data_IF_735444474945
#
_entry.id   IF_735444474945
#
_cell.length_a   1.000
_cell.length_b   1.000
_cell.length_c   1.000
_cell.angle_alpha   90.00
_cell.angle_beta   90.00
_cell.angle_gamma   90.00
#
_symmetry.space_group_name_H-M   'P 1'
#
loop_
_entity.id
_entity.type
_entity.pdbx_description
1 polymer ?
#
# COMPACT_ATOMS: atom_id res chain seq x y z
N UNK A 1 13.01 16.51 2.47
CA UNK A 1 13.06 16.77 1.31
C UNK A 1 12.05 17.05 0.81
N UNK A 2 11.62 18.31 0.38
CA UNK A 2 10.06 19.23 0.29
C UNK A 2 10.03 18.98 -1.16
N UNK A 3 9.23 18.75 -1.65
CA UNK A 3 9.27 19.13 -3.53
C UNK A 3 8.65 20.24 -3.47
N UNK A 4 8.85 20.61 -4.81
CA UNK A 4 8.24 21.65 -5.36
C UNK A 4 7.15 21.17 -6.17
N UNK A 5 5.81 22.15 -5.92
CA UNK A 5 4.79 22.42 -7.01
C UNK A 5 4.96 22.09 -8.54
N UNK A 6 3.82 21.59 -8.84
CA UNK A 6 3.77 20.72 -10.33
C UNK A 6 3.44 22.30 -11.39
N UNK A 7 2.85 23.03 -10.72
CA UNK A 7 2.38 24.56 -11.48
C UNK A 7 3.55 25.35 -11.77
N UNK A 8 4.63 25.82 -10.47
CA UNK A 8 5.89 25.97 -10.54
C UNK A 8 7.03 25.78 -11.23
N UNK A 9 7.22 24.42 -11.47
CA UNK A 9 8.07 23.49 -12.40
C UNK A 9 7.67 23.79 -13.94
N UNK A 10 7.01 24.06 -13.85
CA UNK A 10 5.74 24.27 -15.55
C UNK A 10 6.08 25.48 -15.97
N UNK A 11 5.94 26.70 -14.84
CA UNK A 11 5.99 27.83 -14.58
C UNK A 11 7.81 27.99 -15.10
N UNK A 12 8.86 27.78 -14.39
CA UNK A 12 10.01 27.90 -15.19
C UNK A 12 10.93 27.21 -16.30
N UNK A 13 10.19 25.96 -16.67
CA UNK A 13 10.49 25.38 -17.68
C UNK A 13 9.89 26.40 -18.87
N UNK A 14 8.49 26.90 -18.82
CA UNK A 14 8.28 27.39 -19.76
C UNK A 14 8.95 28.70 -19.87
N UNK A 15 9.58 28.95 -18.91
CA UNK A 15 9.99 30.63 -19.26
C UNK A 15 11.43 30.47 -19.66
N UNK A 16 12.11 28.93 -19.51
CA UNK A 16 13.17 29.20 -20.35
C UNK A 16 13.33 28.63 -21.55
N UNK A 17 12.02 28.06 -21.73
CA UNK A 17 12.01 28.02 -23.30
C UNK A 17 12.09 29.03 -23.98
N UNK A 18 11.11 29.65 -23.43
CA UNK A 18 10.32 31.05 -24.08
C UNK A 18 11.68 32.00 -24.38
N UNK A 19 12.45 32.78 -23.25
CA UNK A 19 13.35 33.67 -23.19
C UNK A 19 14.51 32.89 -24.01
N UNK A 20 14.81 31.98 -23.79
CA UNK A 20 16.31 31.45 -25.00
C UNK A 20 17.75 31.52 -23.68
N UNK A 21 17.10 32.06 -22.54
CA UNK A 21 18.12 31.96 -21.53
C UNK A 21 19.12 31.39 -20.90
N UNK A 22 19.95 31.39 -20.47
CA UNK A 22 21.32 30.72 -19.86
C UNK A 22 20.63 29.91 -18.66
N UNK A 23 20.33 28.90 -18.62
CA UNK A 23 19.76 27.72 -17.24
C UNK A 23 20.43 28.37 -15.51
N UNK A 24 21.23 29.48 -16.07
CA UNK A 24 21.60 29.93 -14.94
C UNK A 24 20.75 31.15 -13.95
N UNK A 25 20.85 31.93 -15.23
CA UNK A 25 20.02 33.00 -15.06
C UNK A 25 18.57 32.96 -14.48
N UNK A 26 17.88 32.08 -15.34
CA UNK A 26 17.03 31.59 -14.85
C UNK A 26 16.49 31.04 -13.52
N UNK A 27 17.75 29.75 -12.98
CA UNK A 27 18.10 29.47 -11.38
C UNK A 27 17.67 30.05 -10.62
N UNK A 28 18.56 31.75 -11.00
CA UNK A 28 18.99 32.49 -10.05
C UNK A 28 17.31 33.93 -10.01
N UNK A 29 16.73 33.69 -10.80
CA UNK A 29 15.24 34.62 -10.76
C UNK A 29 14.26 33.47 -10.01
N UNK A 30 14.36 32.33 -10.40
CA UNK A 30 13.20 31.62 -9.55
C UNK A 30 13.82 30.78 -8.10
N UNK A 31 15.14 31.17 -7.84
CA UNK A 31 15.87 30.41 -6.52
C UNK A 31 15.90 29.15 -6.38
N UNK A 32 15.81 28.52 -8.03
CA UNK A 32 15.85 26.88 -8.09
C UNK A 32 17.28 26.11 -7.97
N UNK A 33 17.50 25.14 -8.11
CA UNK A 33 19.21 24.14 -8.24
C UNK A 33 19.07 24.68 -9.45
N UNK A 34 20.27 24.19 -10.50
CA UNK A 34 20.94 24.22 -11.82
C UNK A 34 20.52 22.51 -12.43
N UNK A 35 20.51 21.51 -11.31
CA UNK A 35 20.58 20.08 -11.57
C UNK A 35 18.80 20.01 -11.47
N UNK A 36 17.97 20.41 -11.06
CA UNK A 36 16.89 20.55 -10.50
C UNK A 36 16.18 21.22 -12.32
N UNK A 37 16.08 22.10 -12.57
CA UNK A 37 15.98 22.58 -13.68
C UNK A 37 15.85 21.95 -14.90
N UNK A 38 17.69 21.42 -15.09
CA UNK A 38 17.81 20.62 -16.36
C UNK A 38 17.25 18.92 -16.11
N UNK A 39 16.89 18.55 -15.15
CA UNK A 39 16.06 17.54 -15.27
C UNK A 39 14.18 17.94 -15.72
N UNK A 40 14.34 18.93 -14.69
CA UNK A 40 12.30 19.57 -15.44
C UNK A 40 12.64 19.76 -17.14
N UNK A 41 13.60 20.39 -17.83
CA UNK A 41 13.35 20.34 -19.18
C UNK A 41 13.56 19.24 -19.79
N UNK A 42 14.79 18.37 -19.54
CA UNK A 42 14.69 16.90 -20.22
C UNK A 42 13.21 16.21 -20.16
N UNK A 43 12.67 16.16 -19.05
CA UNK A 43 11.12 15.31 -18.51
C UNK A 43 10.36 15.89 -19.36
N UNK A 44 10.39 17.45 -19.71
CA UNK A 44 9.10 17.85 -20.41
C UNK A 44 9.53 17.65 -21.97
N UNK A 45 11.02 17.79 -22.40
CA UNK A 45 11.04 17.55 -23.24
C UNK A 45 10.80 16.14 -23.90
N UNK A 46 11.22 15.17 -23.17
CA UNK A 46 10.79 13.50 -23.32
C UNK A 46 9.40 13.03 -23.44
N UNK A 47 8.17 14.08 -22.44
CA UNK A 47 7.02 13.58 -22.31
C UNK A 47 6.50 14.34 -22.25
N UNK A 48 6.34 15.86 -22.59
CA UNK A 48 5.39 17.15 -22.67
C UNK A 48 4.87 17.25 -21.36
N UNK A 49 5.15 16.16 -20.36
CA UNK A 49 4.61 16.64 -19.07
C UNK A 49 5.94 16.62 -17.96
N UNK A 50 5.32 16.76 -16.62
CA UNK A 50 6.28 17.04 -15.62
C UNK A 50 5.85 16.11 -13.94
N UNK A 51 4.65 15.62 -14.66
CA UNK A 51 3.34 14.94 -14.18
C UNK A 51 4.78 13.70 -13.36
N UNK A 52 4.52 13.39 -11.71
CA UNK A 52 5.02 12.73 -10.97
C UNK A 52 4.94 11.43 -11.77
N UNK A 53 5.98 10.49 -11.75
CA UNK A 53 5.64 8.98 -12.44
C UNK A 53 5.14 7.78 -11.16
N UNK A 54 4.05 7.45 -11.15
CA UNK A 54 2.87 6.40 -10.63
C UNK A 54 4.16 5.32 -10.21
N UNK A 55 4.04 4.85 -9.04
CA UNK A 55 4.33 3.90 -8.68
C UNK A 55 3.29 2.37 -9.25
N UNK A 56 3.67 1.53 -10.51
CA UNK A 56 3.33 0.07 -10.12
C UNK A 56 3.27 -0.35 -9.21
N UNK A 57 2.19 -0.75 -8.18
CA UNK A 57 2.22 -1.60 -7.14
C UNK A 57 2.43 -3.44 -7.73
N UNK A 58 3.52 -4.32 -7.12
CA UNK A 58 3.49 -5.86 -7.26
C UNK A 58 2.32 -6.43 -7.09
N UNK A 59 1.96 -7.44 -7.73
CA UNK A 59 0.78 -8.23 -7.33
C UNK A 59 0.99 -9.55 -5.62
N UNK A 60 0.04 -8.77 -5.09
CA UNK A 60 -0.32 -8.96 -3.76
C UNK A 60 0.03 -10.89 -3.69
N UNK A 61 0.84 -11.29 -2.70
CA UNK A 61 1.20 -12.66 -2.84
C UNK A 61 -0.54 -13.12 -1.87
N UNK A 62 -0.97 -12.43 -1.26
CA UNK A 62 -2.64 -13.30 -0.78
C UNK A 62 -3.53 -12.42 -1.76
N UNK A 63 -4.13 -12.67 -2.30
CA UNK A 63 -4.73 -12.61 -3.29
C UNK A 63 -6.60 -12.67 -2.64
N UNK A 64 -7.53 -11.68 -2.91
CA UNK A 64 -9.03 -11.32 -2.28
C UNK A 64 -9.64 -12.96 -2.07
N UNK A 65 -9.51 -13.66 -3.29
CA UNK A 65 -10.00 -15.13 -3.04
C UNK A 65 -9.40 -16.05 -1.85
N UNK A 66 -7.83 -15.57 -1.78
CA UNK A 66 -7.64 -16.31 -0.37
C UNK A 66 -8.19 -16.02 0.78
N UNK A 67 -8.13 -14.72 0.67
CA UNK A 67 -8.86 -14.15 1.57
C UNK A 67 -10.55 -14.59 2.44
N UNK A 68 -11.03 -14.82 1.28
CA UNK A 68 -12.83 -15.20 1.29
C UNK A 68 -12.67 -16.57 1.58
N UNK A 69 -11.52 -17.78 1.06
CA UNK A 69 -11.50 -18.86 1.40
C UNK A 69 -11.10 -18.77 2.47
N UNK A 70 -10.32 -18.29 3.69
CA UNK A 70 -10.01 -18.43 4.73
C UNK A 70 -10.94 -18.01 6.05
N UNK A 71 -11.91 -16.99 5.07
CA UNK A 71 -12.67 -16.64 6.24
C UNK A 71 -14.19 -17.34 6.10
N UNK A 72 -14.10 -18.05 4.91
CA UNK A 72 -15.50 -19.16 5.28
C UNK A 72 -14.95 -20.44 5.73
N UNK A 73 -13.79 -20.90 5.78
CA UNK A 73 -13.21 -22.04 6.59
C UNK A 73 -13.25 -22.05 7.58
N UNK A 74 -12.84 -20.68 7.92
CA UNK A 74 -13.02 -20.33 9.45
C UNK A 74 -14.66 -20.06 10.11
N UNK A 75 -15.42 -20.13 9.74
CA UNK A 75 -16.63 -20.03 9.66
C UNK A 75 -17.40 -21.51 10.07
N UNK A 76 -17.10 -22.01 9.03
CA UNK A 76 -17.34 -23.36 9.33
C UNK A 76 -16.23 -24.10 10.44
N UNK A 77 -15.44 -24.47 10.14
CA UNK A 77 -14.63 -24.80 11.08
C UNK A 77 -13.95 -24.17 12.37
N UNK A 78 -14.12 -23.81 13.09
CA UNK A 78 -14.09 -22.61 13.99
C UNK A 78 -12.55 -23.18 15.12
N UNK A 79 -12.41 -24.73 14.56
CA UNK A 79 -11.29 -24.90 15.75
C UNK A 79 -10.07 -25.21 14.93
N UNK A 80 -9.85 -25.01 13.86
CA UNK A 80 -8.78 -25.02 12.61
C UNK A 80 -7.55 -24.39 13.18
N UNK A 81 -6.34 -24.93 12.85
CA UNK A 81 -4.94 -24.38 13.72
C UNK A 81 -4.73 -23.30 12.30
N UNK A 82 -3.73 -22.79 12.84
CA UNK A 82 -3.11 -21.15 11.53
C UNK A 82 -2.63 -22.16 11.20
N UNK A 83 -1.88 -22.98 11.47
CA UNK A 83 -0.54 -23.79 10.73
C UNK A 83 -1.54 -25.09 9.83
N UNK A 84 -2.81 -25.26 10.15
CA UNK A 84 -3.89 -26.02 9.14
C UNK A 84 -4.18 -25.21 8.46
N UNK A 85 -4.70 -24.06 8.57
CA UNK A 85 -5.38 -23.48 7.52
C UNK A 85 -4.38 -22.57 6.60
N UNK A 86 -3.00 -22.62 6.69
CA UNK A 86 -2.11 -22.40 5.90
C UNK A 86 -2.00 -23.55 5.04
N UNK A 87 -1.27 -24.54 5.71
CA UNK A 87 -1.10 -25.92 4.86
C UNK A 87 -2.65 -26.39 3.58
N UNK A 88 -3.78 -26.10 3.66
CA UNK A 88 -4.74 -25.96 3.06
C UNK A 88 -4.70 -24.70 2.12
N UNK A 89 -4.00 -23.54 2.25
CA UNK A 89 -4.62 -22.55 1.13
C UNK A 89 -3.31 -22.96 0.50
N UNK A 90 -2.04 -23.76 0.67
CA UNK A 90 -0.66 -23.62 0.06
C UNK A 90 -1.49 -24.88 -1.00
N UNK A 91 -2.24 -25.92 -0.32
CA UNK A 91 -2.93 -27.23 -1.16
C UNK A 91 -3.46 -26.60 -2.05
N UNK A 92 -4.64 -25.40 -1.97
CA UNK A 92 -5.56 -25.37 -3.06
C UNK A 92 -5.00 -24.03 -4.30
N UNK A 93 -4.23 -23.23 -3.54
CA UNK A 93 -3.35 -22.19 -4.61
C UNK A 93 -1.86 -22.00 -4.46
N UNK A 94 -1.65 -23.18 -4.01
CA UNK A 94 -0.05 -23.13 -4.65
C UNK A 94 0.83 -22.20 -3.90
N UNK A 95 0.20 -21.37 -3.45
CA UNK A 95 0.56 -20.19 -2.46
C UNK A 95 1.33 -20.74 -0.70
N UNK A 96 2.59 -20.99 -0.74
CA UNK A 96 3.30 -20.67 0.65
C UNK A 96 2.63 -19.70 1.57
N UNK A 97 2.05 -19.88 2.75
CA UNK A 97 1.39 -18.86 3.66
C UNK A 97 2.60 -19.34 4.90
N UNK A 98 2.37 -18.61 5.90
CA UNK A 98 3.16 -18.49 7.01
C UNK A 98 2.26 -18.75 8.19
N UNK A 99 2.15 -19.21 8.79
CA UNK A 99 1.00 -19.09 10.20
C UNK A 99 0.46 -17.52 10.21
N UNK A 100 1.82 -16.41 10.60
CA UNK A 100 1.35 -15.00 10.60
C UNK A 100 0.50 -14.92 9.62
N UNK A 101 0.70 -15.22 8.31
CA UNK A 101 -0.02 -14.45 7.03
C UNK A 101 -1.57 -14.70 7.52
N UNK A 102 -1.71 -16.27 7.99
CA UNK A 102 -3.04 -16.01 8.34
C UNK A 102 -3.82 -15.62 9.42
N UNK A 103 -3.08 -15.33 10.46
CA UNK A 103 -3.14 -14.33 11.62
C UNK A 103 -3.40 -12.48 11.10
N UNK A 104 -2.39 -12.48 10.26
CA UNK A 104 -2.82 -10.97 9.61
C UNK A 104 -4.40 -11.23 8.58
N UNK A 105 -4.63 -11.85 8.15
CA UNK A 105 -5.59 -12.14 7.48
C UNK A 105 -7.07 -12.17 8.74
N UNK A 106 -6.69 -12.74 9.47
CA UNK A 106 -8.05 -13.34 10.53
C UNK A 106 -8.31 -11.71 11.21
N UNK A 107 -6.87 -10.97 11.51
CA UNK A 107 -7.12 -9.99 12.45
C UNK A 107 -7.67 -9.10 11.74
N UNK A 108 -7.20 -8.57 10.46
CA UNK A 108 -7.77 -7.63 9.58
C UNK A 108 -9.36 -7.52 9.51
N UNK A 109 -9.69 -8.90 9.22
CA UNK A 109 -11.10 -8.97 9.49
C UNK A 109 -11.84 -8.91 10.77
N UNK A 110 -11.35 -8.61 12.23
CA UNK A 110 -11.47 -8.84 13.46
C UNK A 110 -12.09 -10.07 13.69
N UNK A 111 -11.66 -11.41 12.88
CA UNK A 111 -11.96 -12.83 13.43
C UNK A 111 -11.27 -13.41 14.90
N UNK A 112 -11.46 -12.88 15.51
CA UNK A 112 -10.72 -13.06 16.95
C UNK A 112 -11.72 -14.01 17.12
N UNK A 113 -10.69 -15.65 17.83
CA UNK A 113 -11.02 -16.71 18.69
C UNK A 113 -11.48 -16.64 19.78
N UNK A 114 -12.29 -15.30 20.82
CA UNK A 114 -12.31 -15.01 21.67
C UNK A 114 -13.55 -15.81 21.83
N UNK A 115 -13.14 -17.16 23.02
CA UNK A 115 -14.16 -17.68 23.61
C UNK A 115 -15.06 -17.02 24.62
N UNK A 116 -16.66 -17.32 24.13
CA UNK A 116 -17.69 -16.69 25.47
C UNK A 116 -17.30 -17.76 26.61
N UNK A 117 -17.18 -17.22 27.77
CA UNK A 117 -16.98 -17.75 28.78
C UNK A 117 -18.39 -17.69 29.56
N UNK A 118 -19.29 -19.01 29.56
CA UNK A 118 -20.37 -19.41 29.75
C UNK A 118 -20.64 -18.81 31.65
N UNK A 119 -20.67 -18.09 32.26
CA UNK A 119 -20.45 -17.89 33.40
C UNK A 119 -21.94 -18.55 33.72
N UNK A 120 -21.60 -19.80 34.97
CA UNK A 120 -22.43 -20.25 35.76
C UNK A 120 -23.26 -19.53 36.82
N UNK A 121 -24.48 -18.84 36.30
CA UNK A 121 -25.29 -18.26 37.44
C UNK A 121 -26.21 -19.50 38.20
N UNK A 122 -26.46 -20.08 39.10
CA UNK A 122 -26.70 -20.57 39.93
C UNK A 122 -28.07 -19.84 40.16
N UNK A 123 -29.68 -20.65 39.68
CA UNK A 123 -30.99 -20.39 40.15
C UNK A 123 -31.02 -19.78 41.62
N UNK A 124 -30.52 -20.41 41.99
CA UNK A 124 -30.33 -19.72 43.70
C UNK A 124 -29.36 -19.84 44.68
N UNK A 125 -29.43 -18.39 45.22
CA UNK A 125 -28.29 -18.31 45.93
C UNK A 125 -28.18 -19.35 47.25
N UNK A 126 -27.64 -20.46 47.89
CA UNK A 126 -27.91 -20.41 49.19
C UNK A 126 -26.76 -19.54 50.14
N UNK A 127 -27.72 -19.15 50.96
CA UNK A 127 -26.84 -18.41 52.17
C UNK A 127 -27.26 -19.08 53.42
#
# INVERSE_FOLDING_TARGET
MKQHTEDYKLTVVKYYLDHNEDMRDTCDIFKCNFQSLSRWVKTYKQKGNLNRKTRKNHSLKITPEIEKFVKEYVRKYNTTTLWELSKLVNEKYKVHLTDMSIYNILHKHKLTRKRLRSKYYPKKKEG
#
